data_IF_853357455527
#
_entry.id   IF_853357455527
#
_cell.length_a   1.000
_cell.length_b   1.000
_cell.length_c   1.000
_cell.angle_alpha   90.00
_cell.angle_beta   90.00
_cell.angle_gamma   90.00
#
_symmetry.space_group_name_H-M   'P 1'
#
loop_
_entity.id
_entity.type
_entity.pdbx_description
1 polymer ?
#
# COMPACT_ATOMS: atom_id res chain seq x y z
N UNK A 1 12.25 -7.67 -18.85
CA UNK A 1 12.60 -5.93 -18.48
C UNK A 1 11.90 -6.14 -16.72
N UNK A 2 12.47 -6.10 -16.02
CA UNK A 2 12.07 -5.70 -14.32
C UNK A 2 11.69 -4.29 -14.85
N UNK A 3 10.42 -4.17 -14.15
CA UNK A 3 9.76 -2.82 -13.81
C UNK A 3 10.75 -2.05 -12.52
N UNK A 4 11.65 -1.17 -13.28
CA UNK A 4 12.50 -1.00 -11.44
C UNK A 4 11.88 -0.06 -10.58
N UNK A 5 10.82 0.15 -10.69
CA UNK A 5 9.62 1.73 -10.18
C UNK A 5 8.69 1.06 -9.77
N UNK A 6 7.62 1.05 -8.65
CA UNK A 6 6.33 0.82 -8.62
C UNK A 6 5.98 2.05 -8.03
N UNK A 7 5.10 2.43 -8.42
CA UNK A 7 4.10 3.72 -7.40
C UNK A 7 2.58 3.71 -7.56
N UNK A 8 1.96 3.76 -6.89
CA UNK A 8 0.48 3.89 -6.30
C UNK A 8 -0.09 4.54 -5.33
N UNK A 9 -0.93 4.98 -5.46
CA UNK A 9 -1.70 6.21 -5.03
C UNK A 9 -2.83 5.51 -3.81
N UNK A 10 -3.32 6.08 -2.79
CA UNK A 10 -4.33 5.56 -1.96
C UNK A 10 -5.08 6.51 -1.70
N UNK A 11 -6.50 6.56 -1.23
CA UNK A 11 -7.33 6.02 -2.09
C UNK A 11 -7.32 6.27 -3.73
N UNK A 12 -7.37 4.81 -4.27
CA UNK A 12 -7.44 5.17 -5.76
C UNK A 12 -8.12 6.22 -6.29
N UNK A 13 -8.57 6.81 -7.04
CA UNK A 13 -9.97 7.48 -7.61
C UNK A 13 -10.39 7.00 -8.47
N UNK A 14 -10.13 5.63 -8.50
CA UNK A 14 -11.22 4.78 -9.16
C UNK A 14 -12.06 4.88 -9.00
N UNK A 15 -12.93 5.34 -10.17
CA UNK A 15 -14.47 5.54 -9.53
C UNK A 15 -15.58 4.14 -9.82
N UNK A 16 -14.73 2.94 -9.52
CA UNK A 16 -15.00 1.08 -9.53
C UNK A 16 -15.68 0.87 -8.41
N UNK A 17 -15.11 2.05 -7.39
CA UNK A 17 -16.39 1.59 -5.61
C UNK A 17 -17.54 2.40 -5.50
N UNK A 18 -17.22 3.84 -6.16
CA UNK A 18 -18.90 4.47 -6.57
C UNK A 18 -19.34 4.09 -7.33
N UNK A 19 -19.32 3.11 -8.34
CA UNK A 19 -19.74 2.12 -9.36
C UNK A 19 -20.76 1.11 -8.47
N UNK A 20 -20.06 0.90 -7.30
CA UNK A 20 -20.79 -0.33 -6.77
C UNK A 20 -21.56 -0.15 -5.94
N UNK A 21 -21.38 1.12 -5.33
CA UNK A 21 -22.15 1.61 -4.10
C UNK A 21 -24.08 2.25 -4.48
N UNK A 22 -23.17 2.64 -6.13
CA UNK A 22 -24.52 3.41 -7.12
C UNK A 22 -25.54 2.16 -6.99
N UNK A 23 -24.64 1.43 -8.29
CA UNK A 23 -25.33 -0.28 -8.40
C UNK A 23 -26.06 -0.76 -7.05
N UNK A 24 -26.07 -1.05 -5.85
CA UNK A 24 -26.54 -1.34 -4.73
C UNK A 24 -27.61 -0.37 -4.36
N UNK A 25 -27.38 0.88 -4.45
CA UNK A 25 -28.41 1.75 -4.46
C UNK A 25 -29.71 1.85 -5.03
N UNK A 26 -28.93 1.57 -6.31
CA UNK A 26 -30.69 1.63 -7.48
C UNK A 26 -31.14 0.22 -7.18
N UNK A 27 -30.21 -0.74 -6.91
CA UNK A 27 -31.25 -1.97 -6.59
C UNK A 27 -32.01 -2.05 -5.36
N UNK A 28 -31.51 -1.11 -4.62
CA UNK A 28 -32.36 -0.99 -3.55
C UNK A 28 -33.69 -0.24 -3.11
N UNK A 29 -33.19 1.18 -4.52
CA UNK A 29 -34.28 2.01 -4.58
C UNK A 29 -34.91 1.26 -5.34
N UNK A 30 -35.32 0.47 -6.29
CA UNK A 30 -35.90 -0.72 -7.26
C UNK A 30 -36.45 -1.14 -6.28
N UNK A 31 -36.06 -1.96 -4.96
CA UNK A 31 -36.46 -2.70 -3.79
C UNK A 31 -37.63 -1.73 -3.22
N UNK A 32 -37.29 -0.52 -2.72
CA UNK A 32 -38.16 0.32 -1.63
C UNK A 32 -39.37 0.58 -2.83
N UNK A 33 -39.19 0.84 -3.84
CA UNK A 33 -40.06 1.24 -5.06
C UNK A 33 -40.80 0.22 -4.97
N UNK A 34 -40.39 -0.96 -5.26
CA UNK A 34 -41.37 -2.31 -5.25
C UNK A 34 -42.19 -2.71 -4.09
N UNK A 35 -41.99 -2.59 -2.94
CA UNK A 35 -42.49 -2.48 -1.23
C UNK A 35 -43.24 -1.71 -1.54
N UNK A 36 -42.98 -0.33 -1.39
CA UNK A 36 -44.12 0.93 -1.62
C UNK A 36 -44.81 0.69 -2.57
N UNK A 37 -44.81 -0.23 -3.67
CA UNK A 37 -45.59 -0.14 -4.40
C UNK A 37 -46.75 -1.11 -4.23
N UNK A 38 -45.82 -2.47 -3.51
CA UNK A 38 -47.05 -3.64 -2.79
C UNK A 38 -48.00 -2.75 -2.17
N UNK A 39 -47.42 -2.10 -1.20
CA UNK A 39 -48.33 -1.64 0.07
C UNK A 39 -49.05 -0.15 -0.06
N UNK A 40 -49.02 0.26 -1.18
CA UNK A 40 -50.05 1.31 -1.76
C UNK A 40 -51.30 1.27 -2.58
N UNK A 41 -52.12 0.84 -1.91
CA UNK A 41 -53.71 0.90 -2.45
C UNK A 41 -54.04 2.34 -2.90
N UNK A 42 -53.22 3.24 -3.95
CA UNK A 42 -54.14 4.17 -4.53
C UNK A 42 -52.51 5.25 -4.54
N UNK A 43 -51.16 5.34 -3.83
CA UNK A 43 -50.73 5.97 -3.46
C UNK A 43 -49.20 6.15 -4.19
N UNK A 44 -48.96 5.68 -5.51
CA UNK A 44 -48.07 5.65 -6.20
C UNK A 44 -47.10 6.48 -6.76
N UNK A 45 -47.86 7.76 -6.33
CA UNK A 45 -46.93 9.46 -5.98
C UNK A 45 -45.78 9.37 -5.34
N UNK A 46 -46.61 8.72 -3.98
CA UNK A 46 -45.69 8.99 -3.01
C UNK A 46 -44.41 7.80 -2.98
N UNK A 47 -44.48 6.95 -3.37
CA UNK A 47 -43.19 5.84 -4.03
C UNK A 47 -42.48 6.74 -4.85
N UNK A 48 -42.91 7.14 -5.74
CA UNK A 48 -42.17 7.95 -6.83
C UNK A 48 -41.24 8.64 -5.71
N UNK A 49 -41.86 9.80 -5.58
CA UNK A 49 -41.30 10.78 -4.17
C UNK A 49 -40.64 10.20 -3.45
N UNK A 50 -40.50 9.25 -2.63
CA UNK A 50 -39.48 8.37 -1.74
C UNK A 50 -38.16 8.28 -2.50
N UNK A 51 -38.02 7.36 -3.52
CA UNK A 51 -37.11 7.21 -4.07
C UNK A 51 -36.12 8.19 -4.67
N UNK A 52 -36.71 8.87 -5.55
CA UNK A 52 -36.57 10.24 -5.84
C UNK A 52 -35.48 11.15 -4.87
N UNK A 53 -36.13 11.22 -3.68
CA UNK A 53 -35.53 11.87 -2.15
C UNK A 53 -34.66 11.19 -1.72
N UNK A 54 -34.72 9.75 -1.36
CA UNK A 54 -33.79 8.74 -1.46
C UNK A 54 -32.58 8.67 -2.13
N UNK A 55 -32.72 8.60 -3.33
CA UNK A 55 -31.33 8.62 -4.71
C UNK A 55 -30.62 10.20 -3.97
N UNK A 56 -31.33 11.33 -4.51
CA UNK A 56 -31.17 12.64 -3.95
C UNK A 56 -30.49 12.85 -2.83
N UNK A 57 -30.64 12.20 -1.56
CA UNK A 57 -30.02 12.03 0.07
C UNK A 57 -28.66 11.30 -0.01
N UNK A 58 -28.56 10.17 -1.11
CA UNK A 58 -27.48 9.58 -1.00
C UNK A 58 -26.76 9.80 -1.51
N UNK A 59 -26.93 10.78 -2.94
CA UNK A 59 -26.04 11.56 -3.84
C UNK A 59 -25.45 12.29 -2.75
N UNK A 60 -26.03 13.13 -2.01
CA UNK A 60 -25.38 14.08 -1.07
C UNK A 60 -24.56 13.32 -0.19
N UNK A 61 -24.73 12.35 0.52
CA UNK A 61 -24.04 11.77 1.57
C UNK A 61 -22.59 11.53 1.26
N UNK A 62 -22.89 10.45 -0.33
CA UNK A 62 -21.78 10.42 -0.76
C UNK A 62 -20.91 11.33 -1.34
N UNK A 63 -21.88 12.55 -1.90
CA UNK A 63 -20.46 13.65 -1.84
C UNK A 63 -20.01 14.29 -0.77
N UNK A 64 -20.38 13.86 0.66
CA UNK A 64 -20.10 15.03 1.81
C UNK A 64 -18.72 13.85 2.43
N UNK A 65 -18.62 12.00 2.08
CA UNK A 65 -18.08 11.39 2.21
C UNK A 65 -16.14 11.51 1.25
N UNK A 66 -17.60 11.98 0.46
CA UNK A 66 -15.92 11.98 -0.72
C UNK A 66 -14.93 13.44 -0.46
N UNK A 67 -16.09 14.50 0.09
CA UNK A 67 -15.37 15.77 0.56
C UNK A 67 -14.41 15.46 1.83
N UNK A 68 -14.69 14.85 2.50
CA UNK A 68 -14.31 14.18 3.53
C UNK A 68 -13.20 13.40 4.08
N UNK A 69 -12.86 12.84 3.03
CA UNK A 69 -11.58 11.96 2.64
C UNK A 69 -10.50 12.40 1.89
N UNK A 70 -9.95 13.24 2.74
CA UNK A 70 -9.25 14.32 2.06
C UNK A 70 -7.29 14.23 2.22
N UNK A 71 -7.49 12.60 2.73
CA UNK A 71 -6.07 12.20 2.84
C UNK A 71 -5.73 11.53 1.56
N UNK A 72 -4.83 12.06 0.66
CA UNK A 72 -4.34 11.21 -0.62
C UNK A 72 -2.87 10.57 0.17
N UNK A 73 -2.46 9.95 -0.29
CA UNK A 73 -0.91 9.27 0.11
C UNK A 73 -0.85 8.71 -1.24
N UNK A 74 0.72 9.03 -1.90
CA UNK A 74 1.17 8.30 -2.90
C UNK A 74 2.27 7.68 -2.54
N UNK A 75 2.41 6.70 -2.77
CA UNK A 75 3.55 5.88 -2.45
C UNK A 75 4.40 5.38 -3.66
N UNK A 76 6.01 5.74 -3.75
CA UNK A 76 6.42 5.37 -4.93
C UNK A 76 8.03 4.25 -4.13
N UNK A 77 8.06 3.16 -4.70
CA UNK A 77 9.21 1.98 -4.43
C UNK A 77 9.83 2.47 -5.43
N UNK A 78 11.21 2.62 -5.04
CA UNK A 78 12.47 2.65 -6.32
C UNK A 78 13.16 1.11 -5.37
N UNK A 79 14.67 0.90 -6.51
CA UNK A 79 15.26 0.19 -5.94
C UNK A 79 16.12 0.40 -4.35
N UNK A 80 16.37 1.89 -3.93
CA UNK A 80 16.85 2.31 -2.77
C UNK A 80 16.41 2.79 -1.99
N UNK A 81 15.38 2.57 -2.42
CA UNK A 81 14.18 3.85 -1.04
C UNK A 81 12.56 3.61 -1.74
N UNK A 82 11.96 3.89 -0.22
CA UNK A 82 10.22 3.77 -0.71
C UNK A 82 10.45 5.37 0.09
N UNK A 83 9.21 6.28 -0.73
CA UNK A 83 9.13 7.57 -0.68
C UNK A 83 7.57 7.61 -0.66
N UNK A 84 7.19 8.11 0.52
CA UNK A 84 5.44 8.01 0.97
C UNK A 84 5.13 9.79 1.22
N UNK A 85 4.68 10.09 0.29
CA UNK A 85 4.29 11.37 0.45
C UNK A 85 2.58 11.38 0.77
N UNK A 86 2.70 11.90 1.83
CA UNK A 86 1.23 12.20 1.96
C UNK A 86 0.81 13.75 2.43
N UNK A 87 -0.49 13.68 1.52
CA UNK A 87 -1.18 14.79 1.23
C UNK A 87 -2.36 15.06 2.20
N UNK A 88 -2.63 16.20 2.77
CA UNK A 88 -3.46 16.49 4.26
C UNK A 88 -4.05 17.52 3.37
N UNK A 89 -5.14 18.40 3.92
CA UNK A 89 -5.65 19.95 3.82
C UNK A 89 -4.79 20.33 4.24
N UNK A 90 -4.02 20.52 4.58
CA UNK A 90 -3.39 21.86 5.54
C UNK A 90 -1.69 21.35 4.88
N UNK A 91 -1.62 20.01 4.66
CA UNK A 91 0.12 19.84 5.04
C UNK A 91 0.59 18.33 3.78
N UNK A 92 1.19 18.96 3.23
CA UNK A 92 2.18 17.68 2.27
C UNK A 92 3.56 17.42 3.14
N UNK A 93 3.11 16.28 3.57
CA UNK A 93 4.59 15.33 4.37
C UNK A 93 5.40 14.20 3.35
N UNK A 94 6.39 14.24 3.38
CA UNK A 94 7.36 13.70 2.55
C UNK A 94 8.17 12.73 3.42
N UNK A 95 7.99 11.21 3.38
CA UNK A 95 8.82 10.72 4.84
C UNK A 95 9.61 9.72 3.22
N UNK A 96 10.93 9.58 3.53
CA UNK A 96 11.80 8.58 2.69
C UNK A 96 12.27 7.57 3.45
N UNK A 97 11.78 6.35 3.08
CA UNK A 97 13.18 5.26 4.05
C UNK A 97 13.69 4.55 2.92
N UNK A 98 15.30 4.55 3.24
CA UNK A 98 15.92 3.64 2.71
C UNK A 98 15.62 1.97 3.16
N UNK A 99 15.89 1.46 1.84
CA UNK A 99 15.28 -0.01 2.04
C UNK A 99 16.49 -0.82 2.40
N UNK A 100 17.43 -0.73 2.73
CA UNK A 100 18.46 -1.32 3.45
C UNK A 100 18.22 -0.71 4.80
N UNK A 101 17.40 0.18 5.41
CA UNK A 101 16.92 0.30 6.93
C UNK A 101 15.87 -0.71 7.50
N UNK A 102 15.07 -1.43 6.64
CA UNK A 102 13.79 -1.76 6.33
C UNK A 102 14.47 -3.22 7.70
N UNK A 103 13.93 -2.99 8.72
CA UNK A 103 13.59 -4.47 9.33
C UNK A 103 13.08 -5.32 9.07
N UNK A 104 11.76 -5.09 9.38
CA UNK A 104 10.42 -5.79 9.53
C UNK A 104 9.89 -5.47 8.72
N UNK A 105 8.75 -6.54 7.81
CA UNK A 105 7.82 -6.01 7.24
C UNK A 105 6.38 -7.11 7.71
N UNK A 106 5.03 -6.28 7.68
CA UNK A 106 3.92 -6.92 7.56
C UNK A 106 3.00 -6.17 6.91
N UNK A 107 2.77 -7.11 6.01
CA UNK A 107 1.59 -7.17 5.02
C UNK A 107 0.15 -7.96 5.37
N UNK A 108 -1.34 -7.45 5.18
CA UNK A 108 -2.29 -7.78 5.39
C UNK A 108 -2.87 -8.24 3.98
N UNK A 109 -3.14 -9.20 3.83
CA UNK A 109 -3.87 -9.24 2.25
C UNK A 109 -5.61 -9.30 2.38
N UNK A 110 -6.36 -9.38 3.65
CA UNK A 110 -7.16 -9.34 3.66
C UNK A 110 -7.95 -7.50 4.02
N UNK A 111 -7.25 -6.70 4.55
CA UNK A 111 -7.18 -5.42 5.30
C UNK A 111 -6.56 -4.86 4.12
N UNK A 112 -5.90 -5.01 2.79
CA UNK A 112 -5.15 -4.26 1.49
C UNK A 112 -4.21 -3.36 2.40
N UNK A 113 -3.55 -3.66 3.56
CA UNK A 113 -2.69 -2.87 4.06
C UNK A 113 -1.70 -3.47 5.08
N UNK A 114 -0.63 -2.61 5.67
CA UNK A 114 0.78 -3.12 5.92
C UNK A 114 1.39 -1.74 6.71
N UNK A 115 2.50 -2.76 7.25
CA UNK A 115 3.66 -1.57 7.73
C UNK A 115 4.74 -1.95 7.50
N UNK A 116 5.89 -1.18 7.79
CA UNK A 116 7.50 -1.53 7.45
C UNK A 116 8.17 -0.81 8.43
N UNK A 117 8.79 -1.49 9.16
CA UNK A 117 9.45 -0.51 10.33
C UNK A 117 10.96 -0.99 10.37
N UNK A 118 11.53 0.37 10.78
CA UNK A 118 13.18 0.88 10.36
C UNK A 118 13.40 0.39 11.51
N UNK A 119 15.18 0.23 11.23
CA UNK A 119 15.98 0.03 12.60
C UNK A 119 16.01 1.01 13.69
N UNK A 120 15.74 2.25 13.59
CA UNK A 120 15.16 3.04 14.13
C UNK A 120 13.71 2.76 15.20
N UNK A 121 13.13 2.13 14.72
CA UNK A 121 12.16 1.60 15.51
C UNK A 121 10.54 2.67 14.83
N UNK A 122 10.34 3.27 13.85
CA UNK A 122 9.85 3.84 13.10
C UNK A 122 8.99 3.13 12.76
N UNK A 123 7.60 3.01 12.56
CA UNK A 123 6.67 2.17 11.46
C UNK A 123 5.96 3.21 10.51
N UNK A 124 6.19 3.20 9.69
CA UNK A 124 5.53 3.75 8.20
C UNK A 124 4.33 2.73 7.82
N UNK A 125 2.98 2.92 7.87
CA UNK A 125 2.05 2.51 7.72
C UNK A 125 2.01 2.75 6.04
N UNK A 126 1.26 1.51 5.22
CA UNK A 126 1.09 1.39 3.70
C UNK A 126 -0.05 1.09 3.67
N UNK A 127 -1.31 1.54 2.35
CA UNK A 127 -2.31 1.35 1.89
C UNK A 127 -2.11 0.86 0.53
N UNK A 128 -3.02 -0.22 0.06
CA UNK A 128 -3.10 -0.32 -0.75
C UNK A 128 -4.79 -0.46 -1.24
N UNK A 129 -5.01 -0.32 -2.78
CA UNK A 129 -6.38 -0.41 -3.57
C UNK A 129 -6.64 -1.98 -4.13
N UNK A 130 -5.47 -2.80 -4.31
CA UNK A 130 -5.68 -3.97 -4.62
C UNK A 130 -4.60 -4.78 -4.26
N UNK A 131 -5.19 -6.46 -4.37
CA UNK A 131 -4.73 -7.46 -4.07
C UNK A 131 -3.55 -7.84 -4.94
N UNK A 132 -3.51 -7.61 -6.28
CA UNK A 132 -2.63 -7.48 -6.66
C UNK A 132 -1.39 -6.10 -6.57
N UNK A 133 -1.79 -5.60 -6.58
CA UNK A 133 -0.95 -3.79 -6.38
C UNK A 133 0.13 -5.09 -4.72
N UNK A 134 -0.61 -5.27 -3.82
CA UNK A 134 -0.19 -6.01 -2.83
C UNK A 134 1.30 -6.39 -2.75
N UNK A 135 0.87 -7.82 -3.79
CA UNK A 135 1.29 -8.85 -4.05
C UNK A 135 2.96 -8.56 -5.27
N UNK A 136 2.33 -7.36 -5.54
CA UNK A 136 3.64 -7.06 -6.59
C UNK A 136 4.60 -5.84 -5.41
N UNK A 137 4.56 -5.96 -4.76
CA UNK A 137 4.93 -4.67 -3.40
C UNK A 137 5.58 -5.93 -2.63
N UNK A 138 4.70 -7.22 -2.12
CA UNK A 138 5.91 -8.25 -1.38
C UNK A 138 6.90 -8.82 -2.31
N UNK A 139 6.59 -9.43 -3.13
CA UNK A 139 7.50 -10.16 -4.14
C UNK A 139 8.96 -8.72 -4.96
N UNK A 140 8.43 -7.49 -5.04
CA UNK A 140 9.44 -6.72 -5.12
C UNK A 140 10.76 -6.54 -3.79
N UNK A 141 9.87 -6.10 -2.31
CA UNK A 141 10.86 -6.56 -1.05
C UNK A 141 11.15 -7.33 -1.10
N UNK A 142 10.88 -8.52 -0.97
CA UNK A 142 11.43 -10.35 -0.62
C UNK A 142 12.69 -10.49 -1.49
N UNK A 143 12.81 -10.01 -3.28
CA UNK A 143 13.54 -9.84 -3.83
C UNK A 143 14.74 -9.05 -3.78
N UNK A 144 14.98 -7.65 -2.98
CA UNK A 144 15.48 -6.39 -2.74
C UNK A 144 16.67 -7.34 -1.30
N UNK A 145 15.25 -7.57 -0.33
CA UNK A 145 15.88 -8.07 0.80
C UNK A 145 16.05 -9.21 1.02
N UNK A 146 16.26 -10.07 -0.32
CA UNK A 146 16.85 -11.51 -0.16
C UNK A 146 18.49 -11.20 -0.62
N UNK A 147 18.96 -10.36 -2.27
CA UNK A 147 19.56 -10.25 -2.54
C UNK A 147 20.86 -9.08 -1.68
N UNK A 148 20.13 -8.44 -0.51
CA UNK A 148 21.22 -7.90 0.71
C UNK A 148 21.21 -8.91 1.24
N UNK A 149 21.00 -9.67 1.46
CA UNK A 149 21.05 -10.87 2.57
C UNK A 149 22.16 -11.84 2.15
N UNK A 150 22.26 -12.04 0.70
CA UNK A 150 23.09 -12.93 -0.13
C UNK A 150 24.72 -11.82 -0.49
N UNK A 151 24.21 -10.60 -0.53
CA UNK A 151 25.57 -9.79 -0.51
C UNK A 151 26.58 -9.47 0.36
N UNK A 152 25.69 -9.30 1.57
CA UNK A 152 26.28 -9.66 2.71
C UNK A 152 26.91 -10.67 3.61
N UNK A 153 26.77 -11.61 3.16
CA UNK A 153 27.59 -13.40 3.12
C UNK A 153 28.04 -13.35 2.47
N UNK A 154 28.21 -12.73 1.30
CA UNK A 154 29.48 -13.07 0.26
C UNK A 154 30.79 -12.13 0.55
N UNK A 155 30.40 -11.08 0.96
CA UNK A 155 31.39 -9.93 1.51
C UNK A 155 31.75 -10.46 3.06
N UNK A 156 31.16 -10.60 3.93
CA UNK A 156 32.11 -11.36 5.33
C UNK A 156 32.91 -13.05 4.43
N UNK A 157 32.60 -13.44 3.69
CA UNK A 157 33.12 -14.83 3.12
C UNK A 157 34.55 -14.06 2.58
N UNK A 158 34.62 -13.09 1.96
CA UNK A 158 35.50 -12.43 1.36
C UNK A 158 36.45 -11.75 2.09
N UNK A 159 35.97 -10.96 3.36
CA UNK A 159 36.61 -10.77 4.37
C UNK A 159 37.53 -11.71 5.56
N UNK A 160 36.57 -12.91 5.57
CA UNK A 160 37.13 -14.14 6.28
C UNK A 160 38.52 -14.75 5.71
N UNK A 161 38.27 -14.61 4.40
CA UNK A 161 39.32 -15.41 3.41
C UNK A 161 40.63 -14.42 3.08
N UNK A 162 40.57 -12.92 3.03
CA UNK A 162 41.37 -12.19 3.36
C UNK A 162 42.06 -11.82 4.20
N UNK A 163 41.72 -12.31 5.67
CA UNK A 163 42.26 -12.16 7.07
C UNK A 163 42.72 -13.67 7.31
N UNK A 164 42.39 -14.77 6.47
CA UNK A 164 43.66 -15.62 6.45
C UNK A 164 44.51 -15.63 5.62
N UNK A 165 44.35 -14.92 4.39
CA UNK A 165 45.41 -15.23 3.56
C UNK A 165 46.75 -13.93 4.47
N UNK A 166 45.93 -13.27 4.91
CA UNK A 166 47.16 -12.25 5.00
C UNK A 166 47.93 -12.84 6.37
N UNK A 167 47.20 -13.51 7.17
CA UNK A 167 47.58 -14.35 8.78
C UNK A 167 48.89 -15.41 7.87
N UNK A 168 48.31 -16.24 7.11
CA UNK A 168 49.57 -16.91 6.62
C UNK A 168 50.79 -16.79 5.81
N UNK A 169 50.43 -15.12 5.01
CA UNK A 169 51.87 -14.64 4.29
C UNK A 169 52.62 -13.96 5.65
N UNK A 170 51.93 -13.37 6.78
CA UNK A 170 53.07 -13.06 7.57
C UNK A 170 53.73 -13.86 8.56
N UNK A 171 52.97 -15.55 8.48
CA UNK A 171 53.84 -16.42 9.20
C UNK A 171 54.76 -16.89 8.29
N UNK A 172 54.37 -16.78 7.19
CA UNK A 172 55.80 -17.37 5.76
C UNK A 172 57.15 -16.33 6.01
N UNK A 173 56.70 -15.32 5.59
CA UNK A 173 57.91 -14.27 5.78
C UNK A 173 58.46 -14.50 7.38
N UNK A 174 57.98 -14.90 8.71
CA UNK A 174 58.86 -14.42 10.16
C UNK A 174 59.89 -15.67 9.52
N UNK A 175 59.04 -17.52 9.00
CA UNK A 175 60.06 -18.53 8.83
C UNK A 175 60.64 -18.08 8.29
N UNK A 176 61.06 -17.19 7.27
CA UNK A 176 62.19 -17.23 5.92
C UNK A 176 63.41 -15.91 6.86
N UNK A 177 63.44 -15.94 7.79
CA UNK A 177 64.55 -14.61 8.58
C UNK A 177 64.51 -15.05 9.55
N UNK A 178 64.70 -16.25 9.84
CA UNK A 178 65.57 -17.20 11.09
C UNK A 178 66.71 -18.18 10.24
#
# INVERSE_FOLDING_TARGET
MAENKISWSFPSRKISFMKLETFTVIILAIFVFFYSFLQADQRWFHAVIAVVAFIALYVLISFIIQKVRRVEEKYVLNHQHLEVTRKTKTKITKERVHLKDIKHHKLDKFFLGGYVMTHGGDRHALFFNTRRELERFEKFLKRKLNLAKKSATAVKKVTRKVKTVKKKSVKKTKARRR
#
